data_IF_194572639972
#
_entry.id   IF_194572639972
#
_cell.length_a   1.000
_cell.length_b   1.000
_cell.length_c   1.000
_cell.angle_alpha   90.00
_cell.angle_beta   90.00
_cell.angle_gamma   90.00
#
_symmetry.space_group_name_H-M   'P 1'
#
loop_
_entity.id
_entity.type
_entity.pdbx_description
1 polymer ?
#
# COMPACT_ATOMS: atom_id res chain seq x y z
N UNK A 1 -15.05 9.70 22.67
CA UNK A 1 -13.43 9.03 23.27
C UNK A 1 -13.45 7.89 22.50
N UNK A 2 -12.22 8.07 21.65
CA UNK A 2 -11.85 6.84 20.61
C UNK A 2 -11.53 5.22 21.43
N UNK A 3 -12.23 4.58 21.18
CA UNK A 3 -12.29 3.54 21.87
C UNK A 3 -10.79 2.65 21.72
N UNK A 4 -10.03 2.49 23.16
CA UNK A 4 -8.89 1.84 22.63
C UNK A 4 -8.11 0.74 21.54
N UNK A 5 -7.95 0.58 20.62
CA UNK A 5 -7.40 -0.42 19.55
C UNK A 5 -7.21 -1.87 20.31
N UNK A 6 -7.73 -2.75 19.54
CA UNK A 6 -7.50 -4.17 19.65
C UNK A 6 -6.13 -4.81 18.56
N UNK A 7 -5.04 -4.98 19.36
CA UNK A 7 -4.36 -5.67 18.68
C UNK A 7 -3.85 -6.56 18.81
N UNK A 8 -3.56 -7.67 18.18
CA UNK A 8 -2.87 -8.98 18.41
C UNK A 8 -2.37 -9.35 19.35
N UNK A 9 -2.43 -10.08 20.43
CA UNK A 9 -1.63 -10.69 21.72
C UNK A 9 -0.04 -10.89 21.35
N UNK A 10 0.02 -11.44 20.03
CA UNK A 10 1.14 -11.97 19.82
C UNK A 10 2.79 -10.96 19.06
N UNK A 11 1.90 -9.88 18.77
CA UNK A 11 2.18 -8.21 18.64
C UNK A 11 3.12 -8.12 19.67
N UNK A 12 3.05 -8.17 20.91
CA UNK A 12 3.22 -7.79 21.77
C UNK A 12 3.84 -5.88 22.30
N UNK A 13 2.39 -5.65 21.96
CA UNK A 13 2.41 -3.96 21.60
C UNK A 13 2.84 -3.37 22.71
N UNK A 14 3.42 -2.38 23.36
CA UNK A 14 4.20 -1.56 24.31
C UNK A 14 3.56 -0.26 24.02
N UNK A 15 3.55 0.39 23.01
CA UNK A 15 3.20 1.97 23.19
C UNK A 15 2.65 2.06 21.46
N UNK A 16 1.55 2.79 21.60
CA UNK A 16 0.73 3.52 20.31
C UNK A 16 0.65 4.38 20.13
N UNK A 17 0.57 5.26 18.53
CA UNK A 17 -0.03 6.47 18.52
C UNK A 17 -0.40 6.29 17.13
N UNK A 18 -1.92 6.84 16.95
CA UNK A 18 -2.87 6.95 15.56
C UNK A 18 -2.19 8.00 14.66
N UNK A 19 -1.76 7.33 13.32
CA UNK A 19 -1.01 8.02 12.63
C UNK A 19 -2.35 8.31 11.34
N UNK A 20 -3.23 7.83 10.91
CA UNK A 20 -4.37 7.85 10.36
C UNK A 20 -5.74 7.01 10.69
N UNK A 21 -6.28 7.77 10.56
CA UNK A 21 -7.80 7.48 9.87
C UNK A 21 -8.49 7.35 8.93
N UNK A 22 -8.36 6.52 7.88
CA UNK A 22 -9.27 6.59 6.94
C UNK A 22 -10.39 6.17 6.45
N UNK A 23 -11.12 6.23 5.14
CA UNK A 23 -12.68 5.28 5.02
C UNK A 23 -12.32 4.14 4.96
N UNK A 24 -11.14 3.36 4.78
CA UNK A 24 -10.97 1.70 4.51
C UNK A 24 -10.50 1.40 5.83
N UNK A 25 -9.46 1.99 6.70
CA UNK A 25 -8.28 1.68 7.09
C UNK A 25 -8.04 2.63 8.68
N UNK A 26 -7.73 2.37 9.81
CA UNK A 26 -7.04 2.69 10.77
C UNK A 26 -5.68 2.44 11.01
N UNK A 27 -4.69 3.34 11.05
CA UNK A 27 -3.29 3.50 11.03
C UNK A 27 -2.86 3.48 12.21
N UNK A 28 -1.86 2.95 12.62
CA UNK A 28 -1.10 3.09 14.37
C UNK A 28 0.17 2.78 14.18
N UNK A 29 1.55 4.34 14.57
CA UNK A 29 2.36 3.98 14.80
C UNK A 29 2.67 2.64 16.08
N UNK A 30 3.74 2.27 16.16
CA UNK A 30 3.41 1.21 17.27
C UNK A 30 5.02 1.06 17.45
N UNK A 31 5.68 0.78 18.98
CA UNK A 31 6.83 0.32 19.36
C UNK A 31 5.84 -1.30 19.88
N UNK A 32 6.87 -2.54 20.30
CA UNK A 32 6.73 -3.63 20.24
C UNK A 32 7.54 -3.85 21.65
N UNK A 33 7.11 -4.32 23.03
CA UNK A 33 8.39 -4.53 24.30
C UNK A 33 8.95 -5.52 23.50
N UNK A 34 9.00 -6.31 22.40
CA UNK A 34 10.52 -7.91 22.37
C UNK A 34 11.46 -6.68 21.39
N UNK A 35 11.07 -5.34 20.37
CA UNK A 35 11.77 -5.07 19.55
C UNK A 35 12.05 -3.17 20.07
N UNK A 36 12.35 -3.63 21.17
CA UNK A 36 12.57 -1.50 21.92
C UNK A 36 12.78 -0.51 21.02
N UNK A 37 14.20 -0.95 20.33
CA UNK A 37 14.72 0.04 19.01
C UNK A 37 13.77 0.21 17.99
N UNK A 38 12.76 -0.28 17.41
CA UNK A 38 12.02 -0.34 16.25
C UNK A 38 10.78 0.20 16.51
N UNK A 39 10.59 0.57 15.33
CA UNK A 39 9.28 1.54 15.43
C UNK A 39 8.14 0.91 13.99
N UNK A 40 7.45 0.22 14.28
CA UNK A 40 6.24 -0.45 12.90
C UNK A 40 5.05 0.21 12.73
N UNK A 41 4.20 -0.07 11.61
CA UNK A 41 2.90 0.10 11.84
C UNK A 41 1.63 -0.47 11.87
N UNK A 42 0.72 -0.72 12.77
CA UNK A 42 -0.45 -1.43 12.19
C UNK A 42 -1.61 -1.14 11.19
N UNK A 43 -1.70 -1.33 10.51
CA UNK A 43 -2.68 -1.15 9.34
C UNK A 43 -4.00 -2.22 9.64
N UNK A 44 -4.96 -1.51 10.44
CA UNK A 44 -6.36 -2.42 10.53
C UNK A 44 -7.51 -2.04 9.63
N UNK A 45 -7.66 -2.88 8.79
CA UNK A 45 -8.34 -2.78 7.68
C UNK A 45 -10.04 -2.97 8.57
N UNK A 46 -10.61 -1.71 8.02
CA UNK A 46 -11.95 -1.31 7.56
C UNK A 46 -12.84 -2.49 7.19
N UNK A 47 -14.23 -2.73 6.84
CA UNK A 47 -15.01 -3.20 6.04
C UNK A 47 -14.65 -3.07 4.60
N UNK A 48 -14.91 -1.36 4.73
CA UNK A 48 -14.41 -0.77 3.17
C UNK A 48 -13.31 -0.84 2.42
N UNK A 49 -12.06 -1.14 3.28
CA UNK A 49 -10.96 -1.67 2.76
C UNK A 49 -10.75 -3.27 2.63
N UNK A 50 -11.64 -4.19 2.86
CA UNK A 50 -11.12 -5.57 2.52
C UNK A 50 -10.76 -6.14 1.32
N UNK A 51 -10.75 -5.26 0.25
CA UNK A 51 -10.34 -5.52 -0.55
C UNK A 51 -8.46 -5.37 -0.82
N UNK A 52 -8.56 -4.64 0.30
CA UNK A 52 -6.67 -3.84 0.50
C UNK A 52 -5.86 -5.17 0.92
N UNK A 53 -6.58 -6.05 1.09
CA UNK A 53 -5.78 -7.93 1.78
C UNK A 53 -5.38 -8.47 0.64
N UNK A 54 -4.99 -8.39 -0.80
CA UNK A 54 -4.87 -8.61 -1.25
C UNK A 54 -2.88 -8.18 -1.79
N UNK A 55 -3.37 -6.65 -1.37
CA UNK A 55 -2.12 -5.75 -1.55
C UNK A 55 -1.19 -6.56 0.05
N UNK A 56 -1.41 -7.14 0.94
CA UNK A 56 -0.59 -7.97 2.06
C UNK A 56 0.21 -8.91 1.50
N UNK A 57 -0.37 -9.95 0.26
CA UNK A 57 0.34 -10.78 -0.72
C UNK A 57 1.25 -9.97 -1.20
N UNK A 58 0.77 -9.31 -1.95
CA UNK A 58 1.82 -8.00 -2.60
C UNK A 58 3.29 -8.16 -1.74
N UNK A 59 2.78 -7.38 -0.79
CA UNK A 59 4.13 -6.68 0.42
C UNK A 59 4.55 -8.30 0.62
N UNK A 60 3.68 -9.05 0.98
CA UNK A 60 4.92 -10.47 1.66
C UNK A 60 5.88 -10.90 0.15
N UNK A 61 5.07 -10.97 -0.97
CA UNK A 61 6.11 -11.13 -2.15
C UNK A 61 7.07 -10.70 -2.33
N UNK A 62 7.20 -8.69 -1.87
CA UNK A 62 7.93 -8.04 -2.19
C UNK A 62 9.26 -8.10 -1.21
N UNK A 63 8.67 -8.45 0.58
CA UNK A 63 9.64 -8.59 1.15
C UNK A 63 10.70 -7.54 1.29
N UNK A 64 10.03 -6.20 1.63
CA UNK A 64 10.72 -4.78 1.38
C UNK A 64 11.35 -4.26 0.18
N UNK A 65 10.93 -5.07 -0.79
CA UNK A 65 11.76 -4.66 -2.02
C UNK A 65 10.75 -3.52 -2.93
N UNK A 66 11.36 -2.25 -2.37
CA UNK A 66 10.98 -1.11 -3.42
C UNK A 66 9.08 -0.94 -2.57
N UNK A 67 8.97 -1.74 -1.42
CA UNK A 67 7.94 -1.48 -0.66
C UNK A 67 8.18 -1.80 0.47
N UNK A 68 6.74 -1.42 1.51
CA UNK A 68 7.14 -1.41 3.11
C UNK A 68 7.18 -2.69 3.27
N UNK A 69 8.04 -3.39 4.23
CA UNK A 69 8.12 -4.48 4.47
C UNK A 69 6.63 -5.11 5.48
N UNK A 70 6.01 -6.59 5.07
CA UNK A 70 4.76 -6.73 5.81
C UNK A 70 5.79 -7.66 6.91
N UNK A 71 5.29 -7.68 8.20
CA UNK A 71 6.01 -8.16 9.12
C UNK A 71 5.52 -9.58 9.40
N UNK A 72 3.95 -9.12 9.50
CA UNK A 72 3.03 -10.18 9.78
C UNK A 72 1.71 -9.91 9.33
N UNK A 73 0.52 -10.87 9.03
CA UNK A 73 -1.03 -10.76 8.61
C UNK A 73 -1.83 -11.58 9.97
N UNK A 74 -2.72 -10.57 10.44
CA UNK A 74 -3.87 -11.12 11.48
C UNK A 74 -4.95 -11.04 10.75
N UNK A 75 -5.85 -11.57 10.35
CA UNK A 75 -7.18 -11.29 10.25
C UNK A 75 -7.37 -10.15 9.02
N UNK A 76 -7.80 -9.08 9.43
CA UNK A 76 -7.77 -7.84 9.08
C UNK A 76 -6.59 -6.85 9.20
N UNK A 77 -5.49 -7.29 9.78
CA UNK A 77 -4.46 -6.24 10.65
C UNK A 77 -3.17 -6.57 10.22
N UNK A 78 -2.50 -5.54 9.57
CA UNK A 78 -1.44 -5.98 9.14
C UNK A 78 -0.08 -5.44 9.79
N UNK A 79 1.06 -6.22 9.89
CA UNK A 79 2.28 -5.22 10.95
C UNK A 79 3.23 -5.14 9.81
N UNK A 80 3.14 -3.63 9.50
CA UNK A 80 4.32 -3.05 8.51
C UNK A 80 5.36 -2.59 9.30
N UNK A 81 6.31 -2.34 8.20
CA UNK A 81 7.76 -1.20 8.57
C UNK A 81 7.58 -0.26 8.78
N UNK A 82 7.97 0.65 9.42
CA UNK A 82 7.90 2.09 9.81
C UNK A 82 8.56 3.04 8.61
N UNK A 83 7.88 3.17 7.26
CA UNK A 83 8.93 4.09 6.24
C UNK A 83 9.06 5.31 7.04
N UNK A 84 9.08 6.07 8.14
CA UNK A 84 9.82 7.09 8.36
C UNK A 84 8.69 7.63 8.24
N UNK A 85 8.90 9.27 9.03
CA UNK A 85 7.75 10.93 9.50
C UNK A 85 7.81 11.36 8.11
N UNK A 86 8.74 11.34 6.76
CA UNK A 86 9.08 12.45 6.15
C UNK A 86 8.32 12.04 4.54
N UNK A 87 7.12 12.84 4.23
CA UNK A 87 5.85 12.58 3.03
C UNK A 87 6.93 13.18 1.78
N UNK A 88 5.82 12.45 0.43
CA UNK A 88 6.31 13.19 -0.53
C UNK A 88 5.96 14.49 -0.65
N UNK A 89 4.40 14.82 -0.54
CA UNK A 89 4.01 14.90 -0.37
C UNK A 89 4.29 16.58 0.72
N UNK A 90 4.86 16.84 1.20
CA UNK A 90 5.69 17.67 2.19
C UNK A 90 7.21 18.26 0.90
N UNK A 91 7.58 17.27 0.17
CA UNK A 91 8.70 18.01 -0.55
C UNK A 91 8.04 18.83 -1.90
N UNK A 92 6.67 18.00 -2.53
CA UNK A 92 5.92 18.71 -3.12
C UNK A 92 5.29 20.25 -2.56
N UNK A 93 4.65 20.39 -1.67
CA UNK A 93 4.54 21.92 -0.87
C UNK A 93 5.92 22.54 -0.58
N UNK A 94 7.02 21.70 -0.10
CA UNK A 94 8.01 22.51 -0.76
C UNK A 94 8.80 23.45 -1.96
N UNK A 95 8.44 23.02 -3.09
CA UNK A 95 8.79 23.55 -4.62
C UNK A 95 9.71 22.54 -4.85
N UNK A 96 9.60 21.03 -4.18
CA UNK A 96 10.79 20.23 -4.84
C UNK A 96 10.22 19.06 -5.70
N UNK A 97 9.81 19.34 -6.81
CA UNK A 97 9.07 18.95 -8.16
C UNK A 97 10.27 17.82 -8.12
N UNK A 98 11.29 17.79 -8.58
CA UNK A 98 12.44 17.30 -9.07
C UNK A 98 12.93 16.39 -8.01
N UNK A 99 12.73 16.36 -7.14
CA UNK A 99 13.21 15.57 -5.79
C UNK A 99 12.07 14.47 -6.18
N UNK A 100 11.21 14.46 -5.60
CA UNK A 100 9.66 14.06 -5.72
C UNK A 100 9.63 12.96 -7.16
N UNK A 101 10.05 13.47 -8.14
CA UNK A 101 10.30 12.69 -9.70
C UNK A 101 11.45 11.51 -9.51
N UNK A 102 12.55 12.19 -8.95
CA UNK A 102 13.53 11.45 -8.77
C UNK A 102 13.20 9.53 -7.78
N UNK A 103 12.46 10.25 -6.86
CA UNK A 103 12.52 9.08 -5.43
C UNK A 103 11.06 8.59 -6.42
N UNK A 104 10.41 9.16 -6.98
CA UNK A 104 9.75 8.03 -7.47
C UNK A 104 9.96 7.33 -8.21
N UNK A 105 10.54 7.68 -9.57
CA UNK A 105 11.39 7.01 -10.43
C UNK A 105 12.18 5.47 -9.53
N UNK A 106 12.96 5.80 -8.45
CA UNK A 106 13.83 5.35 -7.85
C UNK A 106 12.76 3.91 -7.59
N UNK A 107 11.47 4.14 -6.62
CA UNK A 107 10.82 2.82 -6.29
C UNK A 107 9.77 2.52 -7.59
N UNK A 108 9.78 3.05 -8.39
CA UNK A 108 9.16 2.33 -9.62
C UNK A 108 10.34 1.50 -10.30
N UNK A 109 11.60 1.83 -10.28
CA UNK A 109 12.70 0.86 -10.87
C UNK A 109 13.14 -0.08 -9.94
N UNK A 110 12.78 -0.17 -8.50
CA UNK A 110 12.89 -0.75 -7.46
C UNK A 110 11.45 -2.35 -7.14
N UNK A 111 10.35 -2.00 -7.39
CA UNK A 111 8.99 -2.35 -7.77
C UNK A 111 9.20 -2.68 -9.11
N UNK A 112 10.18 -2.79 -9.99
CA UNK A 112 10.21 -3.50 -11.59
C UNK A 112 11.60 -4.46 -11.54
N UNK A 113 12.14 -4.61 -10.10
CA UNK A 113 13.35 -5.47 -10.55
C UNK A 113 12.52 -6.75 -10.03
N UNK A 114 12.55 -7.97 -10.92
CA UNK A 114 12.36 -9.51 -10.53
C UNK A 114 12.78 -9.79 -9.30
N UNK A 115 11.50 -10.51 -9.09
CA UNK A 115 11.35 -11.35 -7.38
C UNK A 115 12.05 -12.71 -8.04
N UNK A 116 13.22 -13.41 -6.84
CA UNK A 116 13.24 -15.05 -6.67
C UNK A 116 11.91 -15.27 -6.42
N UNK A 117 11.13 -14.94 -5.74
CA UNK A 117 9.28 -15.65 -5.69
C UNK A 117 8.94 -15.91 -6.62
N UNK A 118 7.91 -16.88 -6.71
CA UNK A 118 6.80 -16.41 -7.89
C UNK A 118 5.73 -15.69 -8.02
N UNK A 119 4.89 -15.33 -8.36
CA UNK A 119 4.27 -14.23 -8.38
C UNK A 119 2.46 -14.45 -8.18
N UNK A 120 2.29 -13.86 -6.85
CA UNK A 120 0.79 -14.29 -6.07
C UNK A 120 -0.41 -14.75 -6.99
N UNK A 121 -0.68 -15.42 -7.12
CA UNK A 121 -1.80 -16.08 -7.92
C UNK A 121 -2.95 -15.26 -7.50
N UNK A 122 -3.35 -14.58 -6.49
CA UNK A 122 -4.20 -13.93 -5.69
C UNK A 122 -4.53 -12.31 -6.43
N UNK A 123 -3.24 -12.02 -6.97
CA UNK A 123 -3.57 -10.44 -7.04
C UNK A 123 -4.71 -10.33 -8.05
N UNK A 124 -5.33 -9.25 -8.12
CA UNK A 124 -5.99 -8.91 -8.93
C UNK A 124 -5.33 -8.22 -10.53
N UNK A 125 -5.69 -9.24 -11.31
CA UNK A 125 -5.33 -8.86 -12.94
C UNK A 125 -5.97 -7.11 -13.15
N UNK A 126 -4.47 -6.48 -14.04
CA UNK A 126 -5.03 -4.63 -14.51
C UNK A 126 -6.54 -4.85 -15.02
N UNK A 127 -6.85 -6.31 -16.16
CA UNK A 127 -8.03 -6.43 -16.94
C UNK A 127 -9.14 -5.79 -15.82
N UNK A 128 -9.09 -6.91 -14.42
CA UNK A 128 -9.97 -6.47 -14.00
C UNK A 128 -10.17 -5.20 -12.82
N UNK A 129 -9.08 -4.94 -13.03
CA UNK A 129 -8.97 -3.19 -12.17
C UNK A 129 -9.31 -2.14 -13.39
N UNK A 130 -8.91 -2.51 -14.44
CA UNK A 130 -9.99 -1.33 -15.18
C UNK A 130 -11.47 -1.68 -15.90
N UNK A 131 -11.83 -2.52 -15.06
CA UNK A 131 -13.02 -2.88 -15.61
C UNK A 131 -14.49 -1.60 -15.80
N UNK A 132 -14.06 -1.31 -14.09
CA UNK A 132 -14.87 0.24 -14.08
C UNK A 132 -14.80 1.07 -15.16
N UNK A 133 -13.67 1.68 -15.37
CA UNK A 133 -12.89 2.50 -17.11
C UNK A 133 -13.71 1.99 -17.80
N UNK A 134 -13.56 0.12 -18.46
CA UNK A 134 -14.19 0.12 -19.29
C UNK A 134 -15.75 0.64 -20.14
N UNK A 135 -16.25 0.17 -18.65
CA UNK A 135 -17.74 0.22 -18.61
C UNK A 135 -18.53 1.42 -18.75
N UNK A 136 -17.66 2.13 -18.71
CA UNK A 136 -18.02 3.79 -18.73
C UNK A 136 -17.34 4.77 -19.94
N UNK A 137 -16.00 3.86 -20.73
CA UNK A 137 -15.76 4.01 -21.32
C UNK A 137 -16.31 5.11 -23.22
N UNK A 138 -17.98 4.68 -23.15
CA UNK A 138 -18.87 5.27 -23.86
C UNK A 138 -19.54 7.00 -23.20
N UNK A 139 -18.83 7.36 -22.31
CA UNK A 139 -19.58 8.00 -21.91
C UNK A 139 -19.16 9.31 -21.49
N UNK A 140 -18.17 9.52 -21.61
CA UNK A 140 -17.21 10.49 -22.44
C UNK A 140 -16.09 10.14 -23.49
N UNK A 141 -15.76 11.45 -24.10
CA UNK A 141 -14.33 11.10 -24.72
C UNK A 141 -13.37 10.57 -24.11
N UNK A 142 -13.50 11.72 -23.17
CA UNK A 142 -12.10 11.14 -22.08
C UNK A 142 -12.02 9.77 -21.70
N UNK A 143 -12.83 8.82 -21.08
CA UNK A 143 -13.04 8.31 -20.67
C UNK A 143 -12.67 7.18 -22.18
N UNK A 144 -13.34 6.83 -22.88
CA UNK A 144 -13.22 6.90 -24.33
C UNK A 144 -11.54 6.35 -24.71
N UNK A 145 -10.44 7.48 -24.28
CA UNK A 145 -9.13 7.76 -24.42
C UNK A 145 -8.53 7.42 -23.90
N UNK A 146 -8.65 7.29 -22.39
CA UNK A 146 -8.46 6.65 -21.26
C UNK A 146 -8.27 5.19 -21.70
N UNK A 147 -9.57 4.31 -22.01
CA UNK A 147 -9.97 2.63 -21.49
C UNK A 147 -8.94 2.57 -23.30
N UNK A 148 -8.90 3.30 -24.02
CA UNK A 148 -8.21 2.92 -25.51
C UNK A 148 -6.75 2.46 -25.21
N UNK A 149 -6.41 3.83 -24.35
CA UNK A 149 -4.61 3.65 -23.55
C UNK A 149 -4.67 2.59 -22.97
N UNK A 150 -5.26 2.66 -21.65
CA UNK A 150 -5.09 0.97 -20.82
C UNK A 150 -5.07 0.13 -21.55
N UNK A 151 -5.97 -0.23 -22.90
CA UNK A 151 -6.30 -1.54 -23.34
C UNK A 151 -4.80 -1.84 -24.45
N UNK A 152 -4.47 -0.88 -24.88
CA UNK A 152 -2.98 -0.93 -25.47
C UNK A 152 -1.71 -1.24 -24.52
N UNK A 153 -1.77 -0.44 -23.72
CA UNK A 153 -0.78 -0.68 -22.46
C UNK A 153 -0.98 -2.30 -22.02
N UNK A 154 -2.26 -3.01 -21.34
CA UNK A 154 -2.72 -4.25 -21.26
C UNK A 154 -2.25 -5.35 -22.37
N UNK A 155 -2.17 -4.81 -23.84
CA UNK A 155 -1.88 -5.76 -24.44
C UNK A 155 -0.50 -5.80 -25.46
N UNK A 156 0.11 -4.70 -24.36
CA UNK A 156 1.90 -5.00 -24.52
C UNK A 156 2.30 -6.04 -23.91
N UNK A 157 3.46 -6.62 -24.28
CA UNK A 157 4.06 -8.09 -23.70
C UNK A 157 5.28 -7.13 -22.88
#
# INVERSE_FOLDING_TARGET
>A
MTERPIFPAEWNIGSFEPLADTHSSLVWKVERNDYPDDVFVIKQLKPAGMEELRGAHYLSWRDGHGAAKLYDLKDTSMLLEYAGSYHLDQHLKNGKDGECLTVFGEVLAALHQPSPAAVPTDLQPLDKHFAGLFAVANESPVYAEAASLAQRLLSSP
#
